data_IF_385968113573
#
_entry.id   IF_385968113573
#
_cell.length_a   1.000
_cell.length_b   1.000
_cell.length_c   1.000
_cell.angle_alpha   90.00
_cell.angle_beta   90.00
_cell.angle_gamma   90.00
#
_symmetry.space_group_name_H-M   'P 1'
#
loop_
_entity.id
_entity.type
_entity.pdbx_description
1 polymer ?
#
# COMPACT_ATOMS: atom_id res chain seq x y z
N UNK A 1 -2.98 9.87 13.88
CA UNK A 1 -1.89 10.88 14.49
C UNK A 1 -0.97 11.76 13.13
N UNK A 2 -1.72 11.42 11.78
CA UNK A 2 -0.91 11.92 10.52
C UNK A 2 -0.73 13.31 10.95
N UNK A 3 -1.21 14.41 11.64
CA UNK A 3 -0.85 15.93 11.67
C UNK A 3 0.76 16.10 12.57
N UNK A 4 0.82 15.12 12.77
CA UNK A 4 2.24 15.24 13.92
C UNK A 4 3.62 14.72 12.10
N UNK A 5 2.99 14.60 11.53
CA UNK A 5 4.13 14.18 10.25
C UNK A 5 4.48 15.44 9.49
N UNK A 6 3.18 16.53 9.67
CA UNK A 6 3.85 17.77 8.72
C UNK A 6 5.08 18.56 8.64
N UNK A 7 5.61 17.91 9.93
CA UNK A 7 7.14 18.68 10.04
C UNK A 7 8.28 18.03 8.56
N UNK A 8 7.93 17.05 8.45
CA UNK A 8 8.55 15.91 7.03
C UNK A 8 7.84 15.96 5.86
N UNK A 9 6.47 15.81 5.79
CA UNK A 9 5.29 15.83 5.01
C UNK A 9 5.25 17.57 4.24
N UNK A 10 4.88 18.52 5.06
CA UNK A 10 4.06 19.72 4.84
C UNK A 10 2.95 19.18 4.90
N UNK A 11 1.43 20.05 4.16
CA UNK A 11 0.51 20.05 4.19
C UNK A 11 -0.06 20.57 2.85
N UNK A 12 -1.17 19.41 2.53
CA UNK A 12 -2.18 20.21 1.24
C UNK A 12 -2.76 21.68 1.29
N UNK A 13 -3.04 22.18 2.88
CA UNK A 13 -3.44 23.31 3.44
C UNK A 13 -2.43 24.50 3.30
N UNK A 14 -1.10 24.11 3.69
CA UNK A 14 0.28 25.08 4.24
C UNK A 14 0.46 26.26 2.84
N UNK A 15 0.30 26.16 2.03
CA UNK A 15 0.01 26.96 0.60
C UNK A 15 -0.42 25.98 -1.09
N UNK A 16 -0.21 27.00 -2.16
CA UNK A 16 -0.30 26.88 -3.19
C UNK A 16 0.82 25.93 -4.13
N UNK A 17 1.85 26.60 -3.25
CA UNK A 17 3.15 25.48 -3.87
C UNK A 17 3.47 24.28 -3.21
N UNK A 18 3.41 24.03 -2.15
CA UNK A 18 3.27 23.00 -1.12
C UNK A 18 1.97 21.74 -1.42
N UNK A 19 0.64 22.30 -1.92
CA UNK A 19 -0.16 21.66 -2.35
C UNK A 19 0.52 20.52 -3.61
N UNK A 20 0.73 21.97 -4.66
CA UNK A 20 1.20 21.17 -6.11
C UNK A 20 2.01 20.20 -6.04
N UNK A 21 2.93 20.45 -4.86
CA UNK A 21 4.32 19.22 -4.91
C UNK A 21 3.49 18.42 -4.15
N UNK A 22 2.98 18.46 -3.20
CA UNK A 22 2.02 17.03 -2.64
C UNK A 22 1.44 16.05 -3.77
N UNK A 23 0.49 16.84 -4.49
CA UNK A 23 -0.01 16.22 -5.69
C UNK A 23 0.51 15.96 -6.85
N UNK A 24 2.04 16.64 -6.94
CA UNK A 24 2.81 15.94 -8.20
C UNK A 24 3.60 14.68 -7.79
N UNK A 25 3.60 13.59 -6.79
CA UNK A 25 4.43 12.64 -6.35
C UNK A 25 3.17 11.78 -5.29
N UNK A 26 1.85 12.25 -5.21
CA UNK A 26 0.82 11.50 -3.82
C UNK A 26 0.39 10.05 -4.94
N UNK A 27 0.96 9.39 -4.65
CA UNK A 27 0.36 7.93 -5.36
C UNK A 27 -1.04 7.37 -5.66
N UNK A 28 -2.06 8.10 -4.69
CA UNK A 28 -3.08 7.90 -5.14
C UNK A 28 -3.95 8.81 -6.26
N UNK A 29 -3.05 10.11 -6.48
CA UNK A 29 -3.26 10.79 -7.52
C UNK A 29 -2.60 10.92 -9.00
N UNK A 30 -1.11 10.08 -8.65
CA UNK A 30 -0.29 10.11 -10.17
C UNK A 30 -0.33 8.17 -10.41
N UNK A 31 -1.78 7.76 -10.71
CA UNK A 31 -2.45 6.25 -11.11
C UNK A 31 -2.80 6.86 -12.06
N UNK A 32 -1.89 6.37 -13.89
CA UNK A 32 -2.50 6.60 -14.63
C UNK A 32 -3.09 5.26 -15.04
N UNK A 33 -4.25 5.51 -16.30
CA UNK A 33 -4.93 5.02 -17.29
C UNK A 33 -4.37 3.94 -17.76
N UNK A 34 -4.68 2.79 -18.19
CA UNK A 34 -3.79 2.61 -19.61
C UNK A 34 -1.98 2.01 -19.50
N UNK A 35 -2.08 2.02 -18.14
CA UNK A 35 -0.51 1.84 -17.89
C UNK A 35 -0.54 0.52 -17.29
N UNK A 36 0.38 -0.45 -17.99
CA UNK A 36 0.53 -1.77 -17.21
C UNK A 36 1.45 -2.11 -15.89
N UNK A 37 0.85 -2.02 -14.84
CA UNK A 37 1.59 -1.41 -13.50
C UNK A 37 1.90 -3.49 -13.36
N UNK A 38 3.12 -3.32 -12.18
CA UNK A 38 3.70 -4.15 -11.60
C UNK A 38 2.50 -5.34 -10.85
N UNK A 39 3.31 -6.54 -11.08
CA UNK A 39 2.36 -7.12 -9.53
C UNK A 39 2.12 -6.72 -8.19
N UNK A 40 1.14 -6.34 -8.17
CA UNK A 40 1.50 -5.13 -6.55
C UNK A 40 0.53 -6.16 -5.28
N UNK A 41 0.71 -6.24 -4.09
CA UNK A 41 -0.24 -6.47 -3.05
C UNK A 41 0.02 -5.63 -2.42
N UNK A 42 -0.90 -4.84 -1.71
CA UNK A 42 -0.99 -3.96 -0.52
C UNK A 42 -1.28 -4.45 0.57
N UNK A 43 -0.21 -4.21 1.73
CA UNK A 43 -0.90 -4.62 2.65
C UNK A 43 -1.08 -3.86 4.26
N UNK A 44 -2.58 -3.91 5.22
CA UNK A 44 -2.52 -3.07 5.84
C UNK A 44 -3.21 -4.04 6.92
N UNK A 45 -3.67 -3.17 8.10
CA UNK A 45 -4.83 -3.94 9.33
C UNK A 45 -5.64 -3.07 9.16
N UNK A 46 -7.02 -4.00 9.87
CA UNK A 46 -8.68 -3.16 10.59
C UNK A 46 -8.38 -2.54 11.41
N UNK A 47 -7.58 -2.53 12.33
CA UNK A 47 -7.20 -1.53 13.20
C UNK A 47 -5.93 -0.63 13.22
N UNK A 48 -5.84 -0.08 12.05
CA UNK A 48 -4.38 0.11 12.28
C UNK A 48 -4.92 2.43 12.26
N UNK A 49 -5.26 2.73 13.47
CA UNK A 49 -5.26 4.04 13.81
C UNK A 49 -4.14 5.21 13.50
N UNK A 50 -2.95 4.73 13.39
CA UNK A 50 -1.86 5.45 13.05
C UNK A 50 -1.72 5.68 11.41
N UNK A 51 -1.91 4.57 10.58
CA UNK A 51 -1.87 5.07 9.13
C UNK A 51 -3.45 4.76 8.93
N UNK A 52 -4.68 5.74 8.41
CA UNK A 52 -5.39 5.01 8.96
C UNK A 52 -5.56 3.57 7.24
N UNK A 53 -5.96 2.76 7.15
CA UNK A 53 -6.17 1.64 6.36
C UNK A 53 -6.70 2.51 4.49
N UNK A 54 -7.48 3.39 4.75
CA UNK A 54 -8.19 4.24 3.99
C UNK A 54 -7.54 4.20 3.00
N UNK A 55 -5.50 5.18 3.34
CA UNK A 55 -4.77 5.10 2.47
C UNK A 55 -4.47 3.86 1.40
N UNK A 56 -4.12 2.59 2.35
CA UNK A 56 -4.58 1.46 1.05
C UNK A 56 -5.71 1.17 0.22
N UNK A 57 -6.96 1.49 1.25
CA UNK A 57 -8.44 1.15 0.15
C UNK A 57 -8.06 1.75 -0.91
N UNK A 58 -7.87 3.26 -0.85
CA UNK A 58 -8.15 3.96 -2.09
C UNK A 58 -7.28 3.56 -3.11
N UNK A 59 -6.29 3.58 -2.49
CA UNK A 59 -4.87 3.12 -3.82
C UNK A 59 -5.09 2.03 -4.42
N UNK A 60 -5.26 0.84 -3.87
CA UNK A 60 -5.60 -0.39 -4.27
C UNK A 60 -7.06 -0.23 -5.38
N UNK A 61 -8.06 0.57 -5.00
CA UNK A 61 -9.15 0.18 -5.69
C UNK A 61 -9.15 1.23 -7.09
N UNK A 62 -8.06 2.21 -7.07
CA UNK A 62 -7.99 3.34 -7.95
C UNK A 62 -6.89 2.18 -9.02
N UNK A 63 -5.68 1.52 -8.84
CA UNK A 63 -4.92 0.65 -8.94
C UNK A 63 -5.54 -0.19 -10.36
N UNK A 64 -6.64 -1.05 -9.20
CA UNK A 64 -7.55 -2.48 -9.51
C UNK A 64 -8.42 -1.88 -11.26
N UNK A 65 -8.82 -0.19 -10.87
CA UNK A 65 -9.36 0.58 -12.02
C UNK A 65 -8.67 0.59 -13.14
N UNK A 66 -7.45 1.47 -12.70
CA UNK A 66 -6.77 1.96 -13.96
C UNK A 66 -5.67 1.31 -14.92
N UNK A 67 -5.44 0.01 -13.98
CA UNK A 67 -4.63 -1.26 -14.49
C UNK A 67 -5.16 -1.71 -15.97
N UNK A 68 -4.37 -1.86 -16.97
CA UNK A 68 -4.77 -2.75 -18.07
C UNK A 68 -3.79 -4.13 -18.79
N UNK A 69 -2.79 -3.93 -17.57
CA UNK A 69 -2.16 -5.15 -17.85
C UNK A 69 -2.54 -6.39 -17.09
N UNK A 70 -2.01 -7.55 -17.06
CA UNK A 70 -2.53 -9.00 -16.77
C UNK A 70 -1.92 -8.94 -15.52
N UNK A 71 -1.06 -8.23 -14.49
CA UNK A 71 -0.34 -8.74 -13.36
C UNK A 71 -1.36 -8.13 -11.97
N UNK A 72 -1.43 -9.17 -11.19
CA UNK A 72 -2.67 -9.19 -10.23
C UNK A 72 -2.02 -8.13 -9.58
N UNK A 73 -3.16 -7.34 -9.13
CA UNK A 73 -3.12 -6.31 -8.19
C UNK A 73 -4.25 -6.23 -7.26
N UNK A 74 -4.29 -6.75 -5.87
CA UNK A 74 -4.19 -7.05 -4.41
C UNK A 74 -3.90 -6.29 -3.34
N UNK A 75 -4.89 -6.36 -2.33
CA UNK A 75 -5.12 -6.28 -0.68
C UNK A 75 -5.01 -7.38 -0.26
N UNK A 76 -4.20 -7.39 0.66
CA UNK A 76 -3.77 -8.27 2.23
C UNK A 76 -4.64 -7.41 3.46
N UNK A 77 -5.45 -7.54 3.77
CA UNK A 77 -5.93 -6.72 5.00
C UNK A 77 -5.84 -7.65 6.36
N UNK A 78 -5.01 -7.27 6.98
CA UNK A 78 -4.91 -8.02 8.40
C UNK A 78 -6.06 -7.85 9.28
N UNK A 79 -6.84 -8.69 9.72
CA UNK A 79 -8.11 -8.55 11.27
C UNK A 79 -7.37 -8.74 12.26
N UNK A 80 -7.85 -8.31 13.30
CA UNK A 80 -7.26 -8.12 14.92
C UNK A 80 -5.92 -7.25 15.05
N UNK A 81 -5.73 -6.53 13.89
CA UNK A 81 -3.99 -5.74 14.12
C UNK A 81 -4.33 -4.67 13.60
N UNK A 82 -3.38 -3.66 14.20
CA UNK A 82 -2.79 -2.28 14.40
C UNK A 82 -1.62 -2.22 13.16
N UNK A 83 -1.16 -1.62 13.45
CA UNK A 83 -0.02 -0.69 12.69
C UNK A 83 1.09 -2.22 12.77
N UNK A 84 1.15 -2.72 13.92
CA UNK A 84 2.19 -3.65 13.75
C UNK A 84 2.90 -3.87 15.20
N UNK A 85 3.15 -3.10 16.00
CA UNK A 85 3.78 -3.13 17.47
C UNK A 85 2.29 -4.52 17.77
N UNK A 86 2.99 -5.40 18.81
CA UNK A 86 1.92 -6.18 19.34
C UNK A 86 1.38 -7.44 18.14
N UNK A 87 1.48 -7.50 17.26
CA UNK A 87 1.37 -8.62 15.95
C UNK A 87 1.89 -9.91 16.62
N UNK A 88 0.98 -10.76 16.95
CA UNK A 88 1.29 -12.61 17.25
C UNK A 88 1.95 -12.78 15.98
N UNK A 89 3.08 -13.61 16.55
CA UNK A 89 3.90 -14.25 15.56
C UNK A 89 3.51 -15.04 14.91
N UNK A 90 2.41 -15.81 15.00
CA UNK A 90 1.38 -16.53 14.10
C UNK A 90 1.22 -15.45 12.72
N UNK A 91 0.58 -14.52 12.78
CA UNK A 91 0.73 -13.44 11.70
C UNK A 91 1.55 -13.04 11.17
N UNK A 92 2.58 -12.75 11.80
CA UNK A 92 3.80 -12.39 10.82
C UNK A 92 4.21 -13.29 10.50
N UNK A 93 4.03 -15.13 10.91
CA UNK A 93 4.69 -15.60 9.75
C UNK A 93 3.92 -16.14 8.39
N UNK A 94 2.55 -16.03 8.68
CA UNK A 94 1.30 -15.88 7.66
C UNK A 94 1.98 -14.61 6.56
N UNK A 95 2.02 -13.43 7.33
CA UNK A 95 2.56 -12.70 6.49
C UNK A 95 3.94 -12.37 5.51
N UNK A 96 4.69 -13.32 5.67
CA UNK A 96 5.33 -13.00 5.11
C UNK A 96 5.67 -14.31 4.41
N UNK A 97 5.09 -15.53 4.68
CA UNK A 97 4.90 -16.43 3.97
C UNK A 97 3.66 -15.99 2.58
N UNK A 98 2.61 -15.10 2.54
CA UNK A 98 2.24 -14.35 1.58
C UNK A 98 3.14 -13.74 0.81
N UNK A 99 3.84 -12.65 1.51
CA UNK A 99 4.59 -11.72 0.90
C UNK A 99 5.89 -12.74 0.15
N UNK A 100 6.60 -13.70 0.04
CA UNK A 100 7.23 -14.58 -0.41
C UNK A 100 6.57 -15.18 -1.67
N UNK A 101 5.83 -16.07 -1.36
CA UNK A 101 4.82 -17.19 -2.44
C UNK A 101 3.99 -15.60 -2.91
N UNK A 102 3.90 -14.46 -3.29
CA UNK A 102 3.40 -13.62 -3.86
C UNK A 102 4.92 -13.06 -5.00
N UNK A 103 5.73 -12.89 -4.30
CA UNK A 103 6.99 -12.79 -4.87
C UNK A 103 7.03 -14.22 -6.07
N UNK A 104 7.81 -14.57 -5.48
CA UNK A 104 8.06 -16.20 -6.14
C UNK A 104 7.38 -16.47 -7.15
N UNK A 105 5.83 -16.72 -7.42
CA UNK A 105 4.60 -16.51 -8.01
C UNK A 105 4.95 -15.99 -9.19
N UNK A 106 4.57 -14.48 -9.16
CA UNK A 106 4.81 -13.35 -10.06
C UNK A 106 6.29 -13.18 -11.08
N UNK A 107 7.51 -13.27 -10.02
CA UNK A 107 8.66 -13.60 -10.56
C UNK A 107 9.50 -14.45 -11.22
N UNK A 108 8.28 -15.97 -11.09
CA UNK A 108 8.77 -16.91 -11.65
C UNK A 108 10.07 -17.51 -10.96
N UNK A 109 9.81 -17.75 -9.77
CA UNK A 109 11.29 -18.25 -9.06
C UNK A 109 10.44 -19.28 -8.33
N UNK A 110 11.74 -20.83 -8.45
CA UNK A 110 11.21 -21.83 -7.84
C UNK A 110 12.13 -22.10 -6.88
N UNK A 111 11.98 -21.47 -5.45
CA UNK A 111 13.28 -21.42 -4.28
C UNK A 111 13.46 -23.02 -4.23
N UNK A 112 14.84 -22.39 -3.85
CA UNK A 112 15.33 -23.86 -3.65
C UNK A 112 16.24 -23.91 -2.35
N UNK A 113 15.58 -25.05 -1.63
CA UNK A 113 15.75 -25.31 0.09
C UNK A 113 16.67 -26.36 -0.01
#
# INVERSE_FOLDING_TARGET
IGWAWATDYGTSEDDSAMFNYLLGYSPLHNIESGVDYPATMVFTADHDDRVVPAHSFKFIATLQEKNTGPNPVLIRIESKAGHGAGTPVSKVIEQVADQWAFMFYNMDVTPIY
#
